data_IF_447560444426
#
_entry.id   IF_447560444426
#
_cell.length_a   1.000
_cell.length_b   1.000
_cell.length_c   1.000
_cell.angle_alpha   90.00
_cell.angle_beta   90.00
_cell.angle_gamma   90.00
#
_symmetry.space_group_name_H-M   'P 1'
#
loop_
_entity.id
_entity.type
_entity.pdbx_description
1 polymer ?
#
# COMPACT_ATOMS: atom_id res chain seq x y z
N UNK A 1 -7.59 2.19 9.66
CA UNK A 1 -8.57 2.83 8.65
C UNK A 1 -7.90 2.59 7.56
N UNK A 2 -8.00 1.54 6.88
CA UNK A 2 -6.73 0.88 5.72
C UNK A 2 -7.77 1.72 4.39
N UNK A 3 -6.78 1.74 3.50
CA UNK A 3 -7.43 2.06 2.26
C UNK A 3 -6.42 2.05 1.49
N UNK A 4 -7.41 1.20 0.09
CA UNK A 4 -6.61 0.81 -1.18
C UNK A 4 -7.05 1.16 -2.53
N UNK A 5 -5.99 1.88 -3.11
CA UNK A 5 -6.70 2.52 -4.47
C UNK A 5 -5.93 1.89 -5.79
N UNK A 6 -6.38 1.68 -6.64
CA UNK A 6 -6.01 0.98 -7.60
C UNK A 6 -6.17 1.95 -8.81
N UNK A 7 -5.86 1.50 -10.21
CA UNK A 7 -6.17 2.45 -11.43
C UNK A 7 -7.35 2.67 -11.69
N UNK A 8 -8.81 2.22 -11.99
CA UNK A 8 -9.74 2.38 -11.96
C UNK A 8 -10.75 2.78 -10.86
N UNK A 9 -10.21 2.12 -9.54
CA UNK A 9 -11.49 2.23 -8.55
C UNK A 9 -10.38 2.53 -6.88
N UNK A 10 -11.12 2.87 -5.89
CA UNK A 10 -10.29 2.60 -4.51
C UNK A 10 -11.45 1.67 -3.62
N UNK A 11 -11.34 1.57 -2.72
CA UNK A 11 -11.49 0.53 -1.51
C UNK A 11 -11.40 1.14 -0.24
N UNK A 12 -12.43 0.93 0.48
CA UNK A 12 -12.10 1.37 1.61
C UNK A 12 -13.21 0.68 3.13
N UNK A 13 -12.22 0.61 4.31
CA UNK A 13 -12.66 -0.42 5.47
C UNK A 13 -13.57 0.42 5.77
N UNK A 14 -14.78 0.10 6.53
CA UNK A 14 -15.73 0.70 7.28
C UNK A 14 -15.03 0.39 8.46
N UNK A 15 -16.12 0.68 9.98
CA UNK A 15 -15.62 0.97 10.92
C UNK A 15 -16.26 -0.56 11.33
N UNK A 16 -17.64 -1.36 10.90
CA UNK A 16 -18.39 -2.29 11.03
C UNK A 16 -17.08 -3.75 10.69
N UNK A 17 -16.04 -3.24 10.07
CA UNK A 17 -15.24 -4.40 9.27
C UNK A 17 -16.18 -4.91 7.82
N UNK A 18 -16.66 -4.08 6.73
CA UNK A 18 -17.29 -4.41 5.87
C UNK A 18 -16.60 -3.38 4.99
N UNK A 19 -15.76 -3.85 3.49
CA UNK A 19 -15.29 -2.89 2.44
C UNK A 19 -16.59 -2.01 1.52
N UNK A 20 -16.47 -1.24 1.19
CA UNK A 20 -16.50 -0.34 0.59
C UNK A 20 -15.67 -0.04 -0.82
N UNK A 21 -16.44 0.02 -2.09
CA UNK A 21 -15.73 0.23 -3.26
C UNK A 21 -16.31 1.24 -4.25
N UNK A 22 -15.74 2.36 -4.69
CA UNK A 22 -16.01 3.66 -5.71
C UNK A 22 -14.71 3.77 -6.56
N UNK A 23 -15.56 4.10 -8.19
CA UNK A 23 -14.67 4.42 -9.55
C UNK A 23 -15.08 3.48 -10.68
N UNK A 24 -14.38 3.16 -11.55
CA UNK A 24 -15.20 3.13 -13.32
C UNK A 24 -15.30 1.47 -13.14
N UNK A 25 -15.36 1.07 -14.74
CA UNK A 25 -16.09 -0.18 -14.61
C UNK A 25 -15.52 -1.55 -13.97
N UNK A 26 -16.28 -2.30 -13.47
CA UNK A 26 -16.00 -3.27 -12.60
C UNK A 26 -15.26 -4.49 -13.43
N UNK A 27 -13.76 -4.14 -13.13
CA UNK A 27 -13.13 -5.84 -13.31
C UNK A 27 -13.01 -6.56 -11.97
N UNK A 28 -13.84 -5.96 -11.00
CA UNK A 28 -12.90 -6.66 -9.59
C UNK A 28 -14.05 -6.49 -8.82
N UNK A 29 -15.58 -7.39 -8.82
CA UNK A 29 -16.13 -7.39 -7.82
C UNK A 29 -15.92 -7.78 -6.49
N UNK A 30 -16.48 -6.73 -5.33
CA UNK A 30 -15.66 -7.29 -3.94
C UNK A 30 -16.81 -8.50 -3.41
N UNK A 31 -16.09 -9.39 -2.93
CA UNK A 31 -17.66 -10.77 -2.79
C UNK A 31 -18.51 -10.20 -1.94
N UNK A 32 -19.51 -10.75 -1.65
CA UNK A 32 -20.43 -10.27 -0.97
C UNK A 32 -20.67 -11.26 0.10
N UNK A 33 -20.43 -10.51 1.45
CA UNK A 33 -20.32 -11.08 2.64
C UNK A 33 -18.81 -11.35 3.01
N UNK A 34 -17.74 -10.90 2.23
CA UNK A 34 -16.44 -10.44 2.90
C UNK A 34 -16.70 -9.46 4.04
N UNK A 35 -16.66 -10.52 5.09
CA UNK A 35 -16.70 -9.60 6.77
C UNK A 35 -15.10 -9.84 7.41
N UNK A 36 -15.50 -9.21 8.77
CA UNK A 36 -14.37 -9.46 9.41
C UNK A 36 -12.61 -9.07 8.79
N UNK A 37 -12.63 -7.82 8.22
CA UNK A 37 -11.64 -7.74 7.56
C UNK A 37 -10.92 -6.72 8.56
N UNK A 38 -9.96 -6.31 8.93
CA UNK A 38 -9.05 -5.29 9.41
C UNK A 38 -7.84 -4.90 8.32
N UNK A 39 -7.33 -5.67 7.30
CA UNK A 39 -6.54 -4.20 6.56
C UNK A 39 -7.17 -4.77 5.10
N UNK A 40 -6.73 -3.72 4.03
CA UNK A 40 -6.99 -3.89 2.82
C UNK A 40 -5.74 -3.33 2.27
N UNK A 41 -5.80 -3.64 1.12
CA UNK A 41 -4.50 -3.38 0.15
C UNK A 41 -5.13 -3.45 -1.53
N UNK A 42 -5.20 -2.73 -2.52
CA UNK A 42 -5.32 -2.81 -3.58
C UNK A 42 -4.28 -2.37 -4.19
N UNK A 43 -4.03 -2.70 -5.60
CA UNK A 43 -3.61 -2.51 -6.62
C UNK A 43 -4.90 -2.89 -8.03
N UNK A 44 -4.34 -1.91 -9.03
CA UNK A 44 -6.28 -1.70 -10.33
C UNK A 44 -6.38 -3.10 -10.79
N UNK A 45 -5.95 -4.22 -10.57
CA UNK A 45 -6.04 -5.25 -10.51
C UNK A 45 -6.48 -6.80 -9.48
N UNK A 46 -5.75 -6.38 -8.24
CA UNK A 46 -5.47 -7.14 -7.32
C UNK A 46 -6.23 -6.25 -5.83
N UNK A 47 -6.94 -6.70 -4.78
CA UNK A 47 -7.41 -6.24 -3.56
C UNK A 47 -7.00 -7.67 -3.44
N UNK A 48 -5.97 -7.65 -1.73
CA UNK A 48 -5.79 -8.23 -0.73
C UNK A 48 -6.71 -8.06 0.49
N UNK A 49 -7.50 -8.48 1.26
CA UNK A 49 -8.28 -8.09 2.44
C UNK A 49 -7.83 -9.36 3.50
N UNK A 50 -7.07 -8.84 4.69
CA UNK A 50 -6.77 -9.43 6.42
C UNK A 50 -8.09 -9.54 6.70
N UNK A 51 -8.31 -11.00 7.04
CA UNK A 51 -9.57 -10.94 8.00
C UNK A 51 -8.80 -11.04 9.25
N UNK A 52 -9.43 -10.41 10.25
CA UNK A 52 -9.11 -10.58 11.73
C UNK A 52 -8.66 -12.04 12.35
N UNK A 53 -8.71 -13.17 11.86
CA UNK A 53 -8.41 -14.21 12.21
C UNK A 53 -7.23 -14.88 11.35
N UNK A 54 -6.68 -13.27 10.89
CA UNK A 54 -5.69 -13.90 10.38
C UNK A 54 -5.29 -14.39 8.59
N UNK A 55 -6.40 -14.63 8.30
CA UNK A 55 -6.53 -15.54 6.96
C UNK A 55 -6.70 -14.17 6.00
N UNK A 56 -5.83 -14.36 4.59
CA UNK A 56 -5.66 -13.43 3.36
C UNK A 56 -6.57 -13.82 2.18
N UNK A 57 -7.72 -12.96 2.01
CA UNK A 57 -8.27 -13.32 0.62
C UNK A 57 -7.78 -12.38 -0.65
N UNK A 58 -7.72 -13.04 -1.70
CA UNK A 58 -7.40 -12.30 -2.64
C UNK A 58 -8.48 -12.29 -3.84
N UNK A 59 -8.55 -11.05 -3.74
CA UNK A 59 -10.08 -10.96 -5.31
C UNK A 59 -9.37 -10.15 -6.39
N UNK A 60 -9.42 -10.77 -7.57
CA UNK A 60 -8.89 -10.30 -8.52
C UNK A 60 -9.12 -11.74 -10.26
N UNK A 61 -8.37 -11.61 -10.99
CA UNK A 61 -8.57 -12.32 -11.82
C UNK A 61 -7.81 -14.05 -11.78
N UNK A 62 -8.61 -14.81 -11.86
CA UNK A 62 -8.63 -16.58 -11.35
C UNK A 62 -6.79 -16.50 -12.18
N UNK A 63 -6.71 -15.76 -13.12
CA UNK A 63 -5.77 -17.21 -14.23
C UNK A 63 -4.34 -16.08 -13.72
N UNK A 64 -4.61 -15.20 -12.97
CA UNK A 64 -3.49 -14.03 -12.47
C UNK A 64 -2.79 -14.94 -10.74
N UNK A 65 -1.06 -15.40 -11.39
CA UNK A 65 -0.41 -15.76 -10.09
C UNK A 65 -0.82 -14.64 -8.94
N UNK A 66 -1.34 -14.02 -8.59
CA UNK A 66 -1.27 -13.07 -7.47
C UNK A 66 -2.14 -13.25 -6.88
N UNK A 67 -3.56 -13.43 -7.31
CA UNK A 67 -4.47 -13.92 -6.58
C UNK A 67 -4.54 -15.44 -5.91
N UNK A 68 -3.87 -15.93 -6.08
CA UNK A 68 -3.05 -17.00 -5.48
C UNK A 68 -2.10 -17.19 -3.74
N UNK A 69 -3.41 -17.28 -3.06
CA UNK A 69 -2.79 -17.11 -1.94
C UNK A 69 -2.33 -18.19 -1.55
N UNK A 70 -0.87 -18.31 -0.93
CA UNK A 70 0.11 -19.75 -0.47
C UNK A 70 -0.82 -20.38 -0.09
N UNK A 71 -1.33 -21.63 0.02
CA UNK A 71 -1.99 -22.17 1.04
C UNK A 71 -0.84 -22.61 2.46
N UNK A 72 -2.02 -22.63 3.81
CA UNK A 72 -1.34 -22.74 5.04
C UNK A 72 -0.92 -20.93 5.75
N UNK A 73 -0.74 -20.16 4.84
CA UNK A 73 -0.85 -18.62 5.19
C UNK A 73 -1.63 -18.68 6.06
N UNK A 74 -0.63 -18.38 7.07
CA UNK A 74 -1.38 -17.77 8.89
C UNK A 74 -0.56 -17.16 9.31
N UNK A 75 -1.22 -16.15 10.44
CA UNK A 75 -0.68 -15.10 11.43
C UNK A 75 0.34 -13.99 10.50
N UNK A 76 -0.82 -13.30 9.32
CA UNK A 76 -0.85 -12.57 9.00
C UNK A 76 -1.34 -11.42 9.53
N UNK A 77 -0.17 -10.19 9.59
CA UNK A 77 -0.47 -8.89 10.46
C UNK A 77 -1.20 -7.76 9.72
N UNK A 78 -0.66 -7.84 8.55
CA UNK A 78 -0.61 -6.74 7.19
C UNK A 78 -0.59 -7.31 5.58
N UNK A 79 -0.86 -6.68 4.97
CA UNK A 79 -1.10 -7.16 3.62
C UNK A 79 -0.71 -6.15 2.76
N UNK A 80 0.07 -6.35 1.38
CA UNK A 80 0.41 -5.05 0.38
C UNK A 80 0.15 -5.71 -0.99
N UNK A 81 -0.74 -5.19 -1.84
CA UNK A 81 -1.15 -5.88 -3.16
C UNK A 81 -0.29 -4.98 -4.17
N UNK A 82 0.54 -5.93 -4.85
CA UNK A 82 1.12 -4.80 -6.46
C UNK A 82 0.84 -5.26 -7.22
N UNK A 83 1.39 -5.07 -8.71
CA UNK A 83 0.61 -5.16 -10.02
C UNK A 83 0.86 -6.60 -10.18
N UNK A 84 2.22 -6.92 -9.63
CA UNK A 84 2.69 -8.63 -10.18
C UNK A 84 2.01 -9.45 -8.78
N UNK A 85 2.42 -8.96 -7.65
CA UNK A 85 2.45 -10.14 -6.68
C UNK A 85 1.87 -9.64 -5.39
N UNK A 86 1.34 -10.64 -4.75
CA UNK A 86 1.12 -10.12 -3.15
C UNK A 86 2.10 -9.85 -2.07
N UNK A 87 2.19 -9.17 -1.26
CA UNK A 87 2.79 -9.71 -0.24
C UNK A 87 2.07 -9.67 1.57
N UNK A 88 2.42 -10.39 2.32
CA UNK A 88 1.84 -10.42 3.39
C UNK A 88 3.10 -10.31 4.89
N UNK A 89 2.77 -9.61 5.52
CA UNK A 89 3.72 -9.69 6.82
C UNK A 89 2.89 -10.48 7.70
N UNK A 90 3.70 -11.30 8.57
CA UNK A 90 3.77 -12.29 9.45
C UNK A 90 4.08 -11.68 10.46
N UNK A 91 2.98 -11.75 12.03
CA UNK A 91 3.33 -11.49 13.60
C UNK A 91 4.71 -12.00 13.57
N UNK A 92 5.57 -12.87 13.36
CA UNK A 92 6.97 -13.03 13.76
C UNK A 92 7.83 -11.85 13.05
N UNK A 93 7.16 -11.12 12.32
CA UNK A 93 8.32 -10.05 11.44
C UNK A 93 9.09 -10.51 10.16
N UNK A 94 8.65 -12.20 9.57
CA UNK A 94 8.83 -12.54 8.42
C UNK A 94 7.92 -11.98 7.11
N UNK A 95 8.27 -12.73 6.23
CA UNK A 95 7.41 -11.92 5.04
C UNK A 95 6.97 -13.29 3.72
N UNK A 96 5.86 -13.31 3.31
CA UNK A 96 5.87 -14.42 2.30
C UNK A 96 5.09 -13.49 1.12
N UNK A 97 5.83 -13.52 0.24
CA UNK A 97 5.54 -12.83 -1.31
C UNK A 97 5.26 -14.30 -2.13
N UNK A 98 3.78 -13.77 -2.99
CA UNK A 98 3.69 -14.54 -4.21
C UNK A 98 2.80 -13.62 -5.25
N UNK A 99 2.99 -14.09 -6.69
CA UNK A 99 2.82 -13.94 -8.12
C UNK A 99 3.55 -14.39 -9.31
N UNK A 100 3.33 -13.40 -9.98
CA UNK A 100 4.71 -13.98 -11.43
C UNK A 100 6.11 -13.64 -10.67
N UNK A 101 6.70 -14.86 -11.39
CA UNK A 101 7.94 -14.86 -11.24
C UNK A 101 8.45 -13.59 -12.77
N UNK A 102 8.50 -12.22 -12.07
CA UNK A 102 8.98 -10.80 -12.86
C UNK A 102 9.66 -9.87 -12.01
N UNK A 103 10.52 -9.28 -12.56
CA UNK A 103 11.11 -8.32 -11.30
C UNK A 103 11.36 -8.13 -10.70
N UNK A 104 12.19 -9.97 -10.33
CA UNK A 104 12.99 -10.46 -8.97
C UNK A 104 12.13 -10.14 -7.95
N UNK A 105 10.33 -10.35 -7.55
CA UNK A 105 9.79 -9.71 -6.85
C UNK A 105 9.52 -10.54 -5.89
N UNK A 106 9.51 -12.12 -6.22
CA UNK A 106 9.50 -12.92 -5.41
C UNK A 106 10.74 -13.04 -4.44
N UNK A 107 11.76 -12.78 -4.82
CA UNK A 107 13.25 -13.18 -4.03
C UNK A 107 13.05 -12.05 -3.09
N UNK A 108 12.36 -12.90 -1.98
CA UNK A 108 12.57 -12.01 -0.51
C UNK A 108 13.96 -12.26 -0.23
N UNK A 109 14.54 -10.84 0.69
CA UNK A 109 15.90 -11.14 1.23
C UNK A 109 16.20 -12.09 2.66
N UNK A 110 17.20 -13.00 2.58
CA UNK A 110 17.35 -13.87 3.29
C UNK A 110 17.23 -13.61 5.16
N UNK A 111 17.98 -12.18 5.30
CA UNK A 111 18.01 -11.93 6.35
C UNK A 111 16.63 -10.73 6.98
N UNK A 112 15.54 -10.93 6.41
CA UNK A 112 14.25 -10.17 6.52
C UNK A 112 13.85 -10.77 7.72
N UNK A 113 13.72 -11.03 8.67
CA UNK A 113 12.72 -11.46 9.55
C UNK A 113 11.84 -10.46 11.24
N UNK A 114 12.62 -8.92 10.81
CA UNK A 114 12.21 -7.76 11.70
C UNK A 114 11.41 -6.69 11.29
N UNK A 115 10.63 -7.27 9.99
CA UNK A 115 9.86 -6.50 9.08
C UNK A 115 8.80 -6.00 10.18
N UNK A 116 8.67 -4.59 10.19
CA UNK A 116 7.39 -4.07 10.96
C UNK A 116 6.07 -3.39 10.08
N UNK A 117 6.60 -3.54 8.60
CA UNK A 117 5.53 -2.79 8.04
C UNK A 117 6.01 -3.19 6.38
N UNK A 118 5.02 -3.21 5.41
CA UNK A 118 5.03 -3.51 4.21
C UNK A 118 4.88 -2.62 3.11
N UNK A 119 5.47 -2.15 2.05
CA UNK A 119 4.95 -1.76 0.89
C UNK A 119 4.98 -2.40 -0.46
N UNK A 120 4.39 -2.41 -1.16
CA UNK A 120 4.47 -3.01 -2.66
C UNK A 120 4.10 -1.84 -3.87
N UNK A 121 5.23 -1.62 -4.68
CA UNK A 121 5.10 -0.27 -6.12
C UNK A 121 4.30 -1.95 -7.03
N UNK A 122 4.60 -1.08 -8.43
CA UNK A 122 4.43 -1.45 -9.11
C UNK A 122 5.52 -2.66 -9.62
N UNK A 123 7.15 -2.34 -9.38
CA UNK A 123 7.90 -3.51 -9.61
C UNK A 123 9.00 -3.35 -8.59
N UNK A 124 8.69 -3.02 -7.09
CA UNK A 124 9.55 -3.61 -5.85
C UNK A 124 8.63 -3.79 -4.83
N UNK A 125 9.37 -4.53 -4.30
CA UNK A 125 9.24 -4.69 -2.94
C UNK A 125 9.60 -3.95 -1.40
N UNK A 126 8.85 -3.41 -0.21
CA UNK A 126 9.59 -2.99 0.58
C UNK A 126 9.17 -3.50 1.67
N UNK A 127 10.01 -3.38 3.18
CA UNK A 127 10.07 -3.99 4.54
C UNK A 127 10.53 -3.27 4.97
N UNK A 128 9.49 -2.30 6.03
CA UNK A 128 10.43 -1.64 7.19
C UNK A 128 10.81 -2.08 8.17
N UNK A 129 12.09 -2.15 8.50
CA UNK A 129 12.80 -3.10 10.03
C UNK A 129 12.50 -2.25 11.07
N UNK A 130 12.32 -3.63 12.49
CA UNK A 130 12.14 -2.35 13.46
C UNK A 130 13.10 -1.54 13.86
N UNK A 131 14.65 -1.74 13.19
CA UNK A 131 15.71 -1.29 14.02
C UNK A 131 15.55 0.42 12.95
N UNK A 132 14.42 0.82 11.87
CA UNK A 132 14.48 2.27 11.19
C UNK A 132 15.13 1.79 10.01
N UNK A 133 15.58 0.95 9.81
CA UNK A 133 16.34 0.95 8.21
C UNK A 133 15.06 0.10 7.33
N UNK A 134 15.77 0.01 5.86
CA UNK A 134 14.14 -0.84 5.12
C UNK A 134 15.21 -1.79 3.76
N UNK A 135 14.75 -3.05 4.19
CA UNK A 135 15.20 -3.66 3.13
C UNK A 135 14.13 -3.43 1.52
N UNK A 136 14.53 -3.09 0.24
CA UNK A 136 14.30 -2.47 -0.76
C UNK A 136 14.81 -3.66 -1.92
N UNK A 137 13.53 -4.79 -2.63
CA UNK A 137 14.00 -5.28 -3.96
C UNK A 137 12.99 -5.62 -5.06
N UNK A 138 13.61 -6.00 -5.86
CA UNK A 138 12.71 -6.18 -7.60
C UNK A 138 13.26 -5.08 -8.07
N UNK A 139 13.09 -5.44 -9.62
CA UNK A 139 13.85 -4.05 -10.55
C UNK A 139 13.60 -2.82 -10.14
N UNK A 140 12.84 -2.20 -9.77
CA UNK A 140 12.51 -1.19 -9.75
C UNK A 140 13.32 -0.50 -8.28
N UNK A 141 14.04 -1.17 -7.57
CA UNK A 141 14.78 -0.55 -6.11
C UNK A 141 16.00 -0.13 -6.97
N UNK A 142 16.58 -0.74 -7.83
CA UNK A 142 17.90 -0.23 -8.77
C UNK A 142 17.31 1.37 -9.69
N UNK A 143 16.56 1.07 -10.26
CA UNK A 143 16.00 1.27 -11.43
C UNK A 143 15.35 2.32 -11.50
N UNK A 144 14.25 2.83 -10.28
CA UNK A 144 13.96 4.04 -9.83
C UNK A 144 14.88 4.45 -8.41
N UNK A 145 15.79 4.06 -8.23
CA UNK A 145 16.16 4.82 -6.88
C UNK A 145 15.86 4.26 -5.75
N UNK A 146 14.62 3.37 -5.75
CA UNK A 146 13.86 3.13 -4.52
C UNK A 146 14.53 2.35 -3.17
N UNK A 147 15.83 1.61 -3.29
CA UNK A 147 17.14 1.32 -2.35
C UNK A 147 17.41 2.19 -1.90
N UNK A 148 17.55 3.51 -2.43
CA UNK A 148 17.85 5.00 -1.91
C UNK A 148 17.42 5.56 -0.78
N UNK A 149 17.44 4.57 0.53
CA UNK A 149 15.96 4.87 1.21
C UNK A 149 16.82 6.43 2.37
N UNK A 150 15.72 6.67 2.44
CA UNK A 150 15.88 8.39 3.37
C UNK A 150 16.37 7.34 4.77
N UNK A 151 16.40 8.62 5.84
CA UNK A 151 16.45 8.32 7.10
C UNK A 151 15.14 7.99 7.76
N UNK A 152 14.80 6.75 7.77
CA UNK A 152 13.33 5.65 8.17
C UNK A 152 13.18 6.13 9.67
N UNK A 153 13.83 6.58 10.59
CA UNK A 153 13.94 7.03 11.66
C UNK A 153 12.48 7.25 12.12
N UNK A 154 12.01 6.88 13.13
CA UNK A 154 10.43 7.37 14.04
C UNK A 154 9.17 7.01 12.61
N UNK A 155 9.34 6.29 11.30
CA UNK A 155 8.33 5.96 11.08
C UNK A 155 7.41 5.29 11.25
N UNK A 156 5.84 5.76 11.01
CA UNK A 156 5.10 4.71 11.94
C UNK A 156 4.16 4.35 11.04
N UNK A 157 4.07 4.48 9.12
CA UNK A 157 3.03 3.90 8.56
C UNK A 157 4.40 4.65 7.11
N UNK A 158 3.94 3.29 6.09
CA UNK A 158 5.06 3.23 4.82
C UNK A 158 3.68 2.99 3.54
N UNK A 159 3.85 3.69 2.52
CA UNK A 159 2.89 3.48 1.44
C UNK A 159 3.76 3.39 0.09
N UNK A 160 3.51 2.98 -1.05
CA UNK A 160 4.01 2.87 -2.40
C UNK A 160 2.68 3.46 -3.10
N UNK A 161 3.38 4.26 -4.22
CA UNK A 161 2.58 4.58 -5.26
C UNK A 161 3.13 3.36 -6.49
N UNK A 162 3.02 3.74 -7.59
CA UNK A 162 3.37 3.05 -9.10
C UNK A 162 4.80 2.50 -8.88
N UNK A 163 6.01 3.73 -8.69
CA UNK A 163 7.35 4.21 -8.96
C UNK A 163 8.44 4.88 -8.16
N UNK A 164 7.42 5.17 -6.34
CA UNK A 164 7.22 6.09 -5.55
C UNK A 164 7.12 5.09 -4.12
N UNK A 165 8.03 5.75 -2.92
CA UNK A 165 7.50 5.46 -1.66
C UNK A 165 7.22 6.38 -0.79
N UNK A 166 6.54 5.99 -0.09
CA UNK A 166 5.86 7.38 0.98
C UNK A 166 6.38 6.88 2.70
N UNK A 167 7.10 7.51 3.38
CA UNK A 167 6.64 7.13 5.28
C UNK A 167 6.02 8.05 5.34
N UNK A 168 5.32 7.94 6.85
CA UNK A 168 5.06 9.24 7.62
C UNK A 168 5.39 8.77 8.55
N UNK A 169 6.33 9.58 9.93
CA UNK A 169 6.58 9.87 10.90
C UNK A 169 6.03 9.93 11.74
N UNK A 170 6.15 9.50 13.08
CA UNK A 170 5.40 9.91 14.22
C UNK A 170 4.85 11.26 14.73
N UNK A 171 5.49 12.52 13.97
CA UNK A 171 5.42 13.80 14.45
C UNK A 171 4.44 14.06 13.34
N UNK A 172 4.00 13.28 12.24
CA UNK A 172 2.75 13.94 11.29
C UNK A 172 3.67 14.62 9.83
N UNK A 173 4.77 14.08 9.83
CA UNK A 173 5.39 14.91 8.91
C UNK A 173 5.58 13.36 7.65
N UNK A 174 5.64 13.72 6.37
CA UNK A 174 5.41 12.92 5.16
C UNK A 174 7.53 12.64 4.54
N UNK A 175 7.60 11.78 3.75
CA UNK A 175 8.71 11.33 3.24
C UNK A 175 7.90 10.95 1.77
N UNK A 176 9.01 11.81 0.68
CA UNK A 176 8.57 10.34 -0.26
C UNK A 176 9.80 10.62 -1.35
N UNK A 177 10.71 9.18 -1.99
CA UNK A 177 11.27 9.02 -2.82
C UNK A 177 11.05 8.19 -3.53
N UNK A 178 12.05 8.21 -4.85
CA UNK A 178 11.97 7.52 -6.29
C UNK A 178 12.09 7.98 -7.17
N UNK A 179 10.83 7.58 -7.98
CA UNK A 179 10.59 8.46 -9.04
C UNK A 179 9.86 9.33 -8.67
N UNK A 180 10.49 10.94 -9.47
CA UNK A 180 9.33 11.81 -9.17
C UNK A 180 9.07 12.96 -10.27
N UNK A 181 9.53 12.25 -11.93
CA UNK A 181 9.22 12.87 -12.67
C UNK A 181 8.22 13.39 -13.17
N UNK A 182 6.52 13.11 -11.94
CA UNK A 182 5.26 13.59 -12.42
C UNK A 182 5.25 14.61 -11.18
N UNK A 183 6.09 14.66 -10.22
CA UNK A 183 6.12 15.42 -8.90
C UNK A 183 5.45 15.07 -8.09
N UNK A 184 5.54 13.29 -8.14
CA UNK A 184 4.57 12.53 -6.80
C UNK A 184 6.09 12.96 -5.61
N UNK A 185 7.41 12.85 -5.76
CA UNK A 185 8.11 12.80 -4.42
C UNK A 185 8.34 14.44 -4.33
N UNK A 186 7.71 15.57 -4.61
CA UNK A 186 7.14 16.74 -4.06
C UNK A 186 6.64 16.94 -3.45
N UNK A 187 6.28 16.95 -2.18
CA UNK A 187 5.24 17.10 -0.96
C UNK A 187 4.69 18.64 -1.24
N UNK A 188 3.78 18.64 -1.11
CA UNK A 188 3.12 19.72 -1.03
C UNK A 188 3.58 21.19 0.59
N UNK A 189 3.19 22.38 -0.38
CA UNK A 189 3.96 23.49 0.73
C UNK A 189 3.13 23.64 1.94
N UNK A 190 3.65 23.18 2.95
CA UNK A 190 3.04 23.21 4.38
C UNK A 190 2.28 21.97 4.58
N UNK A 191 2.45 20.60 4.38
CA UNK A 191 2.22 19.70 4.58
C UNK A 191 2.43 19.04 5.88
N UNK A 192 1.59 18.98 6.92
CA UNK A 192 1.95 18.84 8.11
C UNK A 192 0.56 18.05 9.00
N UNK A 193 1.04 17.45 9.99
CA UNK A 193 -0.23 17.39 10.81
C UNK A 193 -0.82 16.23 10.00
N UNK A 194 -0.64 15.33 9.43
CA UNK A 194 -0.31 14.05 8.64
C UNK A 194 -0.70 12.46 9.51
N UNK A 195 -2.14 12.35 9.15
CA UNK A 195 -2.82 11.36 10.07
C UNK A 195 -2.52 9.55 9.28
N UNK A 196 -2.39 9.31 7.97
CA UNK A 196 -2.21 8.29 6.89
C UNK A 196 -1.85 8.66 5.68
N UNK A 197 -0.67 8.23 4.90
CA UNK A 197 -0.51 7.89 3.14
C UNK A 197 -0.82 6.90 2.31
N UNK A 198 -0.64 7.37 1.22
CA UNK A 198 -1.64 6.39 0.06
C UNK A 198 -0.89 6.75 -1.24
N UNK A 199 -0.42 5.65 -1.61
CA UNK A 199 0.00 5.88 -3.11
C UNK A 199 -1.39 5.17 -4.29
N UNK A 200 -1.22 6.08 -5.14
CA UNK A 200 -2.14 5.40 -6.49
C UNK A 200 -1.13 5.35 -7.29
N UNK A 201 -1.88 4.26 -8.26
CA UNK A 201 -1.48 3.47 -9.92
C UNK A 201 -1.23 5.57 -10.24
N UNK A 202 -0.33 5.56 -11.48
CA UNK A 202 -0.11 6.21 -12.12
C UNK A 202 0.19 7.67 -11.91
N UNK A 203 1.22 7.53 -11.01
CA UNK A 203 2.24 8.11 -9.85
C UNK A 203 1.97 9.58 -9.18
N UNK A 204 0.67 8.87 -8.43
CA UNK A 204 -0.34 10.00 -7.57
C UNK A 204 0.28 9.55 -5.98
N UNK A 205 0.24 10.37 -5.09
CA UNK A 205 0.60 10.49 -3.94
C UNK A 205 -0.75 11.11 -2.76
N UNK A 206 -1.22 10.83 -1.88
CA UNK A 206 -2.23 11.35 -1.03
C UNK A 206 -1.96 11.59 0.72
N UNK A 207 -2.20 12.02 1.17
CA UNK A 207 -2.46 12.14 2.49
C UNK A 207 -3.45 12.64 3.36
N UNK A 208 -3.76 12.12 4.02
CA UNK A 208 -4.73 12.57 5.33
C UNK A 208 -4.48 12.99 6.45
N UNK A 209 -4.59 14.37 6.55
CA UNK A 209 -4.25 14.63 7.72
C UNK A 209 -5.45 14.68 8.90
N UNK A 210 -5.03 14.88 9.84
CA UNK A 210 -6.18 14.48 11.33
C UNK A 210 -6.93 15.36 11.14
N UNK A 211 -7.53 16.51 10.88
CA UNK A 211 -8.69 17.27 10.75
C UNK A 211 -9.29 16.89 9.21
N UNK A 212 -8.75 15.65 8.56
CA UNK A 212 -10.14 14.99 7.99
C UNK A 212 -10.23 15.65 6.51
N UNK A 213 -9.05 16.71 6.18
CA UNK A 213 -8.58 16.79 4.49
C UNK A 213 -7.52 16.32 4.09
N UNK A 214 -7.49 16.28 3.12
CA UNK A 214 -7.24 15.11 1.93
C UNK A 214 -6.12 16.30 1.15
N UNK A 215 -4.36 16.20 1.13
CA UNK A 215 -3.60 16.71 -0.07
C UNK A 215 -3.62 15.19 -1.12
N UNK A 216 -3.29 15.92 -1.97
CA UNK A 216 -2.92 15.16 -3.13
C UNK A 216 -2.04 15.86 -4.61
N UNK A 217 -0.84 15.25 -4.69
CA UNK A 217 -0.44 15.37 -5.56
C UNK A 217 0.87 14.39 -6.70
N UNK A 218 1.39 14.32 -7.40
CA UNK A 218 1.88 13.86 -8.37
C UNK A 218 1.08 14.11 -9.45
N UNK A 219 1.00 13.10 -10.59
CA UNK A 219 0.18 13.23 -12.05
C UNK A 219 -1.37 14.02 -11.83
N UNK A 220 -1.32 15.32 -12.16
CA UNK A 220 -2.77 15.67 -12.55
C UNK A 220 -3.26 15.30 -13.77
N UNK A 221 -2.85 14.66 -14.38
CA UNK A 221 -3.50 14.65 -16.09
C UNK A 221 -5.09 13.78 -16.43
N UNK A 222 -5.19 13.49 -14.37
CA UNK A 222 -6.57 12.35 -14.71
C UNK A 222 -6.83 12.48 -13.26
N UNK A 223 -8.34 13.18 -13.76
CA UNK A 223 -8.56 13.76 -12.71
C UNK A 223 -9.96 12.92 -11.93
N UNK A 224 -9.94 11.95 -12.94
CA UNK A 224 -11.00 10.68 -12.22
C UNK A 224 -11.09 9.85 -10.84
N UNK A 225 -9.78 9.92 -10.10
CA UNK A 225 -9.45 9.44 -9.09
C UNK A 225 -9.08 10.07 -7.49
N UNK A 226 -9.38 10.97 -7.51
CA UNK A 226 -9.70 11.74 -6.27
C UNK A 226 -10.55 11.94 -5.66
N UNK A 227 -10.53 11.77 -4.13
CA UNK A 227 -11.83 11.36 -3.21
C UNK A 227 -12.60 13.13 -3.72
N UNK A 228 -13.86 13.06 -3.70
CA UNK A 228 -14.27 14.53 -4.10
C UNK A 228 -13.77 15.41 -3.21
N UNK A 229 -13.47 16.57 -3.56
CA UNK A 229 -13.17 17.76 -2.30
C UNK A 229 -14.33 18.04 -1.36
N UNK A 230 -13.40 18.08 -0.03
CA UNK A 230 -14.35 18.19 0.63
C UNK A 230 -14.73 16.70 1.58
N UNK A 231 -14.58 15.57 1.43
CA UNK A 231 -14.66 14.29 1.66
C UNK A 231 -13.62 14.33 3.16
N UNK A 232 -14.28 13.85 3.98
CA UNK A 232 -13.83 14.44 5.46
C UNK A 232 -13.91 12.68 5.52
N UNK A 233 -12.75 11.64 5.81
CA UNK A 233 -12.58 10.55 6.33
C UNK A 233 -12.95 10.49 7.84
N UNK A 234 -13.27 9.61 9.04
CA UNK A 234 -12.72 9.42 9.89
C UNK A 234 -11.76 8.56 10.51
N UNK A 235 -10.60 9.59 10.69
CA UNK A 235 -9.39 8.57 11.51
C UNK A 235 -9.84 8.10 12.43
N UNK A 236 -9.72 6.75 12.67
CA UNK A 236 -9.88 6.37 13.62
C UNK A 236 -8.49 6.43 14.84
N UNK A 237 -8.98 6.31 15.92
CA UNK A 237 -8.36 6.70 17.27
C UNK A 237 -7.38 5.71 17.25
N UNK A 238 -5.72 5.56 17.08
CA UNK A 238 -5.03 4.82 17.54
C UNK A 238 -5.00 4.10 18.89
#
# INVERSE_FOLDING_TARGET
MSVGAGMSFAVALQADGTVVKWGGPDPVPVPAGLSDVVDISANGVLVLALKRDGTVVAIGAETDPQTHVPEGLQDVVAVSAGAYHGMALKADGTLTVWGQDVFDLLAVPADLDDAVAIANTSSSALALRADGTAAVWGFGAAYYDLALTPDLSDVVEVAAGEHHYMALRSNGTVIAWGNGAYGQTTLPAGLTDVAAVAGQAFNKSLALRHNGTIAAWGDTTSAWTLPPPGLVLRVPAR
#
